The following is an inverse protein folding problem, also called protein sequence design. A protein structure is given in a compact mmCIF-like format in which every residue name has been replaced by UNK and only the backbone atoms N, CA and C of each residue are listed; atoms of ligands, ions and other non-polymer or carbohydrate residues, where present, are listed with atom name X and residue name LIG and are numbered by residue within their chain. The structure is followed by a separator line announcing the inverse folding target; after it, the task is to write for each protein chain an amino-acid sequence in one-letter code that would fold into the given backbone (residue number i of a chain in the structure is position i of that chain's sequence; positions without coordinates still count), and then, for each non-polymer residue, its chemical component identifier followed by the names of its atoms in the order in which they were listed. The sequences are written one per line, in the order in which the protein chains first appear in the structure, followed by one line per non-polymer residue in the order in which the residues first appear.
data_IF_428311729062
#
_entry.id   IF_428311729062
#
_cell.length_a   1.000
_cell.length_b   1.000
_cell.length_c   1.000
_cell.angle_alpha   90.00
_cell.angle_beta   90.00
_cell.angle_gamma   90.00
#
_symmetry.space_group_name_H-M   'P 1'
#
loop_
_entity.id
_entity.type
_entity.pdbx_description
1 polymer ?
#
# COMPACT_ATOMS: atom_id res chain seq x y z
N UNK A 1 -3.17 -34.28 -62.42
CA UNK A 1 -4.57 -34.32 -63.32
C UNK A 1 -5.42 -35.31 -62.09
N UNK A 2 -6.47 -35.15 -62.58
CA UNK A 2 -7.98 -35.72 -62.35
C UNK A 2 -8.06 -36.89 -60.95
N UNK A 3 -9.11 -37.27 -60.19
CA UNK A 3 -10.36 -36.25 -60.55
C UNK A 3 -11.18 -37.44 -59.17
N UNK A 4 -12.64 -37.09 -58.29
CA UNK A 4 -13.39 -35.76 -57.94
C UNK A 4 -13.75 -36.73 -56.90
N UNK A 5 -14.92 -36.23 -56.33
CA UNK A 5 -16.04 -36.93 -55.43
C UNK A 5 -16.17 -36.35 -53.60
N UNK A 6 -16.94 -36.05 -52.81
CA UNK A 6 -17.66 -35.59 -52.59
C UNK A 6 -17.78 -34.52 -51.34
N UNK A 7 -18.55 -33.59 -50.72
CA UNK A 7 -19.93 -32.75 -51.65
C UNK A 7 -21.37 -33.19 -50.62
N UNK A 8 -21.36 -32.47 -49.55
CA UNK A 8 -22.26 -31.89 -48.97
C UNK A 8 -22.03 -30.90 -47.92
N UNK A 9 -22.84 -29.67 -47.82
CA UNK A 9 -24.02 -29.36 -47.64
C UNK A 9 -24.55 -29.05 -46.32
N UNK A 10 -25.23 -27.93 -45.42
CA UNK A 10 -26.41 -27.13 -45.68
C UNK A 10 -25.96 -25.72 -45.38
N UNK A 11 -27.23 -24.83 -45.71
CA UNK A 11 -27.49 -23.84 -45.89
C UNK A 11 -27.55 -23.08 -44.34
N UNK A 12 -27.17 -21.49 -44.56
CA UNK A 12 -27.21 -20.55 -43.26
C UNK A 12 -29.37 -20.21 -43.03
N UNK A 13 -29.85 -19.62 -42.28
CA UNK A 13 -31.02 -19.42 -42.18
C UNK A 13 -30.72 -17.36 -41.26
N UNK A 14 -31.55 -16.79 -42.26
CA UNK A 14 -31.89 -15.04 -41.69
C UNK A 14 -33.27 -14.88 -41.86
N UNK A 15 -33.73 -14.21 -40.78
CA UNK A 15 -34.66 -13.03 -40.49
C UNK A 15 -34.68 -11.97 -40.74
N UNK A 16 -36.02 -11.72 -40.76
CA UNK A 16 -35.66 -10.09 -40.82
C UNK A 16 -37.38 -9.66 -40.82
N UNK A 17 -37.50 -8.12 -40.12
CA UNK A 17 -38.85 -7.47 -40.23
C UNK A 17 -39.56 -7.44 -39.16
N UNK A 18 -39.94 -6.63 -38.43
CA UNK A 18 -40.10 -5.06 -38.63
C UNK A 18 -41.14 -4.64 -37.91
N UNK A 19 -41.63 -2.91 -38.02
CA UNK A 19 -42.04 -2.09 -37.06
C UNK A 19 -43.06 -1.92 -35.81
N UNK A 20 -43.13 -1.26 -35.26
CA UNK A 20 -43.11 0.17 -35.57
C UNK A 20 -43.83 0.88 -33.59
N UNK A 21 -42.94 2.15 -33.75
CA UNK A 21 -43.13 3.55 -34.64
C UNK A 21 -44.20 4.34 -34.65
N UNK A 22 -44.28 5.47 -33.76
CA UNK A 22 -45.46 6.48 -34.08
C UNK A 22 -44.76 7.78 -33.55
N UNK A 23 -45.16 9.33 -33.29
CA UNK A 23 -43.76 10.32 -33.10
C UNK A 23 -44.79 11.87 -33.24
N UNK A 24 -44.74 12.57 -32.41
CA UNK A 24 -45.34 14.27 -32.45
C UNK A 24 -44.63 14.53 -30.90
N UNK A 25 -44.79 15.84 -30.64
CA UNK A 25 -44.59 17.37 -31.16
C UNK A 25 -45.81 18.10 -30.58
N UNK A 26 -44.90 19.15 -30.46
CA UNK A 26 -43.80 20.20 -29.99
C UNK A 26 -44.44 21.66 -29.94
N UNK A 27 -43.76 22.35 -29.28
CA UNK A 27 -43.88 24.09 -29.06
C UNK A 27 -44.44 24.22 -28.00
N UNK A 28 -44.85 25.46 -27.44
CA UNK A 28 -43.82 26.75 -27.54
C UNK A 28 -44.15 27.81 -26.68
N UNK A 29 -42.99 28.82 -26.15
CA UNK A 29 -42.99 30.13 -26.18
C UNK A 29 -43.87 30.59 -25.08
N UNK A 30 -43.63 31.03 -23.79
CA UNK A 30 -43.52 32.71 -23.06
C UNK A 30 -45.01 33.38 -23.10
N UNK A 31 -44.69 34.43 -22.32
CA UNK A 31 -44.31 34.52 -20.77
C UNK A 31 -45.25 35.52 -20.10
N UNK A 32 -43.97 36.08 -18.64
CA UNK A 32 -45.08 37.33 -17.75
C UNK A 32 -46.16 36.79 -16.93
N UNK A 33 -46.11 37.05 -15.43
CA UNK A 33 -45.63 38.71 -15.32
C UNK A 33 -45.43 38.75 -13.46
N UNK A 34 -44.74 39.94 -13.24
CA UNK A 34 -44.18 40.08 -11.66
C UNK A 34 -45.30 41.43 -11.33
N UNK A 35 -45.20 41.06 -10.24
CA UNK A 35 -45.83 42.09 -8.98
C UNK A 35 -45.41 42.99 -8.15
N UNK A 36 -45.30 44.24 -7.54
CA UNK A 36 -44.19 44.42 -6.58
C UNK A 36 -44.68 44.51 -5.40
N UNK A 37 -43.88 44.87 -4.10
CA UNK A 37 -44.63 45.01 -2.73
C UNK A 37 -43.59 45.04 -2.05
N UNK A 38 -43.02 46.08 -1.55
CA UNK A 38 -41.59 46.25 -1.15
C UNK A 38 -41.78 47.28 0.52
N UNK A 39 -40.52 47.18 1.44
CA UNK A 39 -40.58 48.12 2.34
C UNK A 39 -41.25 47.71 4.06
N UNK A 40 -40.72 46.54 4.98
CA UNK A 40 -41.07 47.53 6.59
C UNK A 40 -39.76 47.13 6.85
N UNK A 41 -38.93 48.10 7.36
CA UNK A 41 -38.14 48.10 8.01
C UNK A 41 -38.30 48.28 9.48
N UNK A 42 -37.79 47.32 10.34
CA UNK A 42 -36.98 48.00 11.92
C UNK A 42 -36.81 46.90 12.88
N UNK A 43 -35.35 47.19 12.94
CA UNK A 43 -34.41 47.04 14.06
C UNK A 43 -34.82 45.82 15.09
N UNK A 44 -33.90 45.35 15.58
CA UNK A 44 -33.42 44.78 17.00
C UNK A 44 -32.17 44.44 17.01
N UNK A 45 -31.45 45.01 17.50
CA UNK A 45 -30.29 44.75 18.46
C UNK A 45 -29.33 43.54 17.84
N UNK A 46 -27.59 43.89 17.78
CA UNK A 46 -26.75 43.14 18.73
C UNK A 46 -26.84 43.64 20.23
N UNK A 47 -26.52 42.55 20.99
CA UNK A 47 -25.07 41.99 21.23
C UNK A 47 -25.66 40.29 22.08
N UNK A 48 -24.97 39.42 23.14
CA UNK A 48 -23.35 39.64 22.46
C UNK A 48 -22.89 37.73 21.96
N UNK A 49 -21.75 37.83 22.33
CA UNK A 49 -21.11 36.82 21.83
C UNK A 49 -21.12 35.52 22.62
N UNK A 50 -20.38 34.04 22.28
CA UNK A 50 -20.80 32.86 23.08
C UNK A 50 -22.14 32.01 22.63
N UNK A 51 -22.54 31.18 21.76
CA UNK A 51 -22.65 30.08 21.88
C UNK A 51 -21.99 29.15 21.13
N UNK A 52 -21.51 27.65 21.78
CA UNK A 52 -20.41 27.15 20.88
C UNK A 52 -21.65 25.97 20.05
N UNK A 53 -20.75 26.40 18.53
CA UNK A 53 -21.20 25.00 17.53
C UNK A 53 -21.05 23.67 17.99
N UNK A 54 -21.96 22.38 18.20
CA UNK A 54 -21.85 21.57 19.02
C UNK A 54 -20.49 20.88 18.09
N UNK A 55 -19.26 20.63 18.65
CA UNK A 55 -18.10 19.74 18.09
C UNK A 55 -18.93 18.32 18.04
N UNK A 56 -18.70 17.74 16.81
CA UNK A 56 -19.56 16.39 16.99
C UNK A 56 -18.55 15.51 17.76
N UNK A 57 -19.41 15.03 19.10
CA UNK A 57 -18.45 14.23 19.68
C UNK A 57 -17.37 12.76 19.04
N UNK A 58 -16.56 12.72 19.41
CA UNK A 58 -15.73 11.24 18.65
C UNK A 58 -16.14 10.36 19.12
N UNK A 59 -16.78 9.68 18.32
CA UNK A 59 -17.20 8.12 18.50
C UNK A 59 -16.17 7.55 19.53
N UNK A 60 -16.93 6.93 20.74
CA UNK A 60 -15.93 6.36 21.87
C UNK A 60 -14.91 5.05 21.29
N UNK A 61 -14.92 4.51 19.99
CA UNK A 61 -14.50 3.42 19.74
C UNK A 61 -12.72 3.61 19.22
N UNK A 62 -12.16 4.65 19.10
CA UNK A 62 -10.84 4.92 19.04
C UNK A 62 -9.68 5.09 20.41
N UNK A 63 -10.45 4.83 21.60
CA UNK A 63 -9.55 4.86 22.69
C UNK A 63 -9.47 3.66 23.22
N UNK A 64 -9.85 2.11 22.71
CA UNK A 64 -9.58 0.55 23.03
C UNK A 64 -8.89 0.12 21.93
N UNK A 65 -7.55 0.46 21.59
CA UNK A 65 -5.86 -0.12 20.99
C UNK A 65 -5.19 -0.19 22.10
N UNK A 66 -5.13 -0.70 22.76
CA UNK A 66 -4.38 -1.16 24.12
C UNK A 66 -3.91 -3.09 23.59
N UNK A 67 -2.42 -2.17 23.07
CA UNK A 67 -1.86 -3.93 22.00
C UNK A 67 -1.56 -4.76 23.08
N UNK A 68 -1.81 -6.00 23.00
CA UNK A 68 -0.89 -7.11 23.53
C UNK A 68 -0.05 -7.10 24.00
N UNK A 69 0.90 -6.83 24.85
CA UNK A 69 2.23 -6.84 25.67
C UNK A 69 2.05 -8.79 26.08
N UNK A 70 2.23 -9.30 24.77
CA UNK A 70 2.01 -10.96 25.38
C UNK A 70 2.03 -11.73 23.69
N UNK A 71 3.52 -12.54 23.79
CA UNK A 71 3.13 -13.53 22.77
C UNK A 71 3.53 -13.20 21.32
N UNK A 72 4.22 -12.28 20.70
CA UNK A 72 4.11 -11.46 19.25
C UNK A 72 5.61 -11.67 18.75
N UNK A 73 5.32 -12.34 17.43
CA UNK A 73 6.17 -12.89 16.76
C UNK A 73 6.45 -11.57 15.95
N UNK A 74 7.88 -11.36 16.04
CA UNK A 74 8.87 -10.46 14.84
C UNK A 74 10.16 -10.84 14.26
N UNK A 75 10.90 -9.73 13.98
CA UNK A 75 12.18 -10.22 13.53
C UNK A 75 13.35 -9.65 14.86
N UNK A 76 14.37 -9.83 14.93
CA UNK A 76 15.40 -9.17 15.88
C UNK A 76 16.31 -8.29 15.14
N UNK A 77 16.34 -7.28 16.03
CA UNK A 77 16.81 -5.87 15.50
C UNK A 77 18.12 -5.34 16.59
N UNK A 78 19.65 -4.89 15.98
CA UNK A 78 20.34 -4.29 16.67
C UNK A 78 20.82 -2.69 15.85
N UNK A 79 21.88 -2.56 16.44
CA UNK A 79 22.59 -1.06 16.21
C UNK A 79 22.96 -1.54 13.98
N UNK A 80 23.26 -2.67 13.92
CA UNK A 80 24.08 -2.46 12.30
C UNK A 80 23.04 -4.34 11.81
N UNK A 81 22.32 -5.00 12.65
CA UNK A 81 21.29 -5.94 12.03
C UNK A 81 19.72 -5.18 11.75
N UNK A 82 19.20 -5.33 10.97
CA UNK A 82 18.10 -5.03 10.65
C UNK A 82 16.97 -5.68 11.40
N UNK A 83 15.85 -5.35 11.64
CA UNK A 83 14.30 -6.25 12.27
C UNK A 83 13.28 -5.72 11.01
N UNK A 84 13.09 -6.84 10.40
CA UNK A 84 11.62 -6.51 9.99
C UNK A 84 10.69 -5.89 10.81
N UNK A 85 9.63 -5.20 10.53
CA UNK A 85 8.20 -4.24 10.86
C UNK A 85 7.38 -4.93 11.28
N UNK A 86 7.27 -6.06 10.93
CA UNK A 86 6.20 -7.37 11.04
C UNK A 86 5.85 -7.40 12.43
N UNK A 87 4.21 -7.58 12.69
CA UNK A 87 4.16 -8.26 14.10
C UNK A 87 3.17 -9.20 13.99
N UNK A 88 3.04 -10.46 14.65
CA UNK A 88 1.94 -11.35 14.43
C UNK A 88 1.67 -12.09 16.27
N UNK A 89 0.26 -11.96 16.50
CA UNK A 89 -0.07 -12.36 17.97
C UNK A 89 -0.02 -13.85 17.67
N UNK A 90 1.16 -14.31 18.17
CA UNK A 90 1.30 -16.13 17.85
C UNK A 90 0.03 -16.52 18.99
N UNK A 91 -0.29 -16.00 19.88
CA UNK A 91 -1.67 -16.51 20.51
C UNK A 91 -2.77 -16.52 19.55
N UNK A 92 -2.97 -16.01 18.41
CA UNK A 92 -4.42 -15.88 17.26
C UNK A 92 -3.69 -17.75 16.87
N UNK A 93 -2.74 -17.86 16.23
CA UNK A 93 -2.44 -19.27 15.64
C UNK A 93 -2.77 -18.85 14.31
N UNK A 94 -2.17 -20.09 13.55
CA UNK A 94 -2.78 -20.25 11.79
C UNK A 94 -3.75 -20.52 11.95
N UNK A 95 -4.54 -20.73 10.60
CA UNK A 95 -6.24 -21.17 10.08
C UNK A 95 -6.08 -21.89 8.62
N UNK A 96 -7.14 -22.14 8.47
CA UNK A 96 -7.75 -22.76 7.56
C UNK A 96 -8.06 -21.63 6.18
N UNK A 97 -8.86 -20.54 6.63
CA UNK A 97 -9.36 -19.43 5.96
C UNK A 97 -8.53 -18.12 6.69
N UNK A 98 -8.65 -17.27 5.37
CA UNK A 98 -8.15 -15.84 5.42
C UNK A 98 -9.47 -15.17 6.30
N UNK A 99 -10.30 -15.61 7.04
CA UNK A 99 -11.39 -14.86 7.45
C UNK A 99 -11.36 -13.59 8.74
N UNK A 100 -10.16 -13.56 9.03
CA UNK A 100 -9.79 -13.07 10.54
C UNK A 100 -9.24 -11.74 10.47
N UNK A 101 -8.92 -11.65 9.36
CA UNK A 101 -7.87 -10.09 8.51
C UNK A 101 -8.78 -9.64 7.49
N UNK A 102 -7.66 -8.57 6.97
CA UNK A 102 -8.39 -7.87 5.68
C UNK A 102 -7.74 -8.83 4.51
N UNK A 103 -8.43 -8.58 3.36
CA UNK A 103 -7.76 -9.32 1.95
C UNK A 103 -7.94 -8.31 1.05
N UNK A 104 -7.12 -8.58 -0.02
CA UNK A 104 -6.48 -7.61 -1.30
C UNK A 104 -7.85 -6.68 -1.69
N UNK A 105 -8.98 -7.47 -1.86
CA UNK A 105 -10.26 -6.77 -1.91
C UNK A 105 -10.67 -5.93 -1.15
N UNK A 106 -10.57 -5.90 0.10
CA UNK A 106 -10.75 -4.99 1.51
C UNK A 106 -9.83 -3.64 0.73
N UNK A 107 -8.31 -4.17 1.13
CA UNK A 107 -7.50 -3.52 1.07
C UNK A 107 -7.73 -1.86 -0.61
N UNK A 108 -7.98 -2.64 -1.77
CA UNK A 108 -8.60 -2.10 -3.12
C UNK A 108 -9.65 -1.13 -2.73
N UNK A 109 -10.48 -1.72 -2.07
CA UNK A 109 -12.02 -0.76 -1.26
C UNK A 109 -11.73 0.59 -0.96
N UNK A 110 -10.61 0.56 0.14
CA UNK A 110 -10.56 1.20 1.38
C UNK A 110 -8.97 2.75 0.84
N UNK A 111 -8.70 1.61 -0.29
CA UNK A 111 -7.47 2.90 -1.18
C UNK A 111 -8.05 3.15 -2.61
N UNK A 112 -9.18 3.37 -2.73
CA UNK A 112 -9.80 4.10 -3.91
C UNK A 112 -9.24 3.06 -5.25
N UNK A 113 -8.81 1.96 -5.48
CA UNK A 113 -8.41 1.17 -6.26
C UNK A 113 -9.22 0.20 -6.88
N UNK A 114 -9.50 0.44 -8.49
CA UNK A 114 -10.38 -0.37 -9.23
C UNK A 114 -9.98 -1.76 -8.61
N UNK A 115 -11.15 -2.74 -8.72
CA UNK A 115 -11.50 -3.79 -8.47
C UNK A 115 -10.90 -4.83 -9.66
N UNK A 116 -10.03 -5.75 -9.33
CA UNK A 116 -9.27 -6.83 -10.07
C UNK A 116 -10.41 -7.56 -11.64
N UNK A 117 -9.83 -7.58 -12.63
CA UNK A 117 -10.92 -8.12 -13.88
C UNK A 117 -10.47 -9.38 -13.90
N UNK A 118 -11.88 -10.21 -14.08
CA UNK A 118 -11.88 -10.99 -14.48
C UNK A 118 -10.84 -11.76 -15.60
N UNK A 119 -9.76 -12.61 -15.58
CA UNK A 119 -8.94 -12.63 -16.75
C UNK A 119 -7.68 -11.50 -17.07
N UNK A 120 -7.52 -10.69 -15.98
CA UNK A 120 -6.52 -10.32 -16.05
C UNK A 120 -5.27 -10.91 -15.82
N UNK A 121 -4.21 -10.52 -16.35
CA UNK A 121 -2.48 -11.16 -16.80
C UNK A 121 -1.80 -10.35 -15.77
N UNK A 122 -0.67 -11.23 -14.79
CA UNK A 122 0.20 -10.36 -14.13
C UNK A 122 1.36 -9.82 -15.25
N UNK A 123 1.60 -8.85 -16.28
CA UNK A 123 2.45 -8.87 -17.21
C UNK A 123 2.81 -7.27 -16.99
N UNK A 124 2.49 -6.80 -16.49
CA UNK A 124 3.01 -5.19 -16.30
C UNK A 124 4.36 -5.16 -15.45
N UNK A 125 4.73 -3.39 -15.01
CA UNK A 125 6.26 -3.68 -14.88
C UNK A 125 6.02 -4.82 -13.39
N UNK A 126 7.76 -4.35 -13.10
CA UNK A 126 8.21 -5.45 -12.18
C UNK A 126 8.53 -4.27 -10.79
N UNK A 127 7.91 -4.94 -9.47
CA UNK A 127 8.12 -4.37 -8.07
C UNK A 127 9.03 -5.28 -8.20
N UNK A 128 10.37 -4.89 -7.25
CA UNK A 128 11.41 -5.71 -6.20
C UNK A 128 10.76 -5.41 -4.38
N UNK A 129 10.95 -6.76 -4.06
CA UNK A 129 11.00 -6.44 -2.38
C UNK A 129 12.35 -7.23 -1.67
N UNK A 130 12.95 -6.16 -1.14
CA UNK A 130 13.95 -6.58 -0.55
C UNK A 130 13.79 -7.05 0.94
N UNK A 131 14.22 -8.46 1.10
CA UNK A 131 14.43 -9.43 2.62
C UNK A 131 15.48 -9.72 2.93
N UNK A 132 15.77 -10.20 3.96
CA UNK A 132 16.60 -11.45 4.82
C UNK A 132 16.37 -13.00 4.66
N UNK A 133 17.45 -13.50 4.55
CA UNK A 133 17.47 -15.24 4.49
C UNK A 133 16.68 -15.59 2.54
N UNK A 134 16.54 -16.83 2.68
CA UNK A 134 15.50 -17.92 1.42
C UNK A 134 14.52 -18.11 2.62
N UNK A 135 13.10 -17.33 1.88
CA UNK A 135 11.75 -18.53 1.73
C UNK A 135 12.36 -19.14 0.60
N UNK A 136 11.70 -20.24 1.29
CA UNK A 136 11.95 -21.61 -0.43
C UNK A 136 10.54 -21.41 -0.68
N UNK A 137 9.45 -21.18 0.22
CA UNK A 137 8.17 -21.42 -0.24
C UNK A 137 7.30 -20.11 -0.90
N UNK A 138 8.39 -19.09 -1.04
CA UNK A 138 7.57 -18.11 -1.15
C UNK A 138 6.98 -18.19 -2.47
N UNK A 139 7.37 -18.61 -3.35
CA UNK A 139 6.08 -18.74 -4.70
C UNK A 139 4.70 -19.42 -4.47
N UNK A 140 4.99 -20.78 -4.17
CA UNK A 140 3.86 -21.86 -3.43
C UNK A 140 2.69 -20.61 -2.76
N UNK A 141 2.91 -19.76 -1.39
CA UNK A 141 2.64 -19.06 -0.97
C UNK A 141 1.86 -18.05 -1.35
N UNK A 142 2.43 -17.01 -2.09
CA UNK A 142 2.30 -16.40 -3.12
C UNK A 142 1.20 -16.46 -4.20
N UNK A 143 0.90 -17.65 -4.11
CA UNK A 143 0.22 -18.40 -5.50
C UNK A 143 -1.08 -19.30 -4.31
N UNK A 144 -1.24 -19.76 -3.30
CA UNK A 144 -2.11 -19.60 -2.56
C UNK A 144 -2.91 -18.56 -2.13
N UNK A 145 -1.98 -17.57 -1.53
CA UNK A 145 -2.71 -15.81 -1.29
C UNK A 145 -3.81 -15.27 -2.35
N UNK A 146 -2.81 -15.71 -3.68
CA UNK A 146 -3.18 -14.96 -5.27
C UNK A 146 -4.77 -15.74 -5.81
N UNK A 147 -4.41 -17.06 -5.09
CA UNK A 147 -6.01 -17.57 -5.73
C UNK A 147 -6.95 -17.59 -4.81
N UNK A 148 -6.76 -17.26 -3.41
CA UNK A 148 -7.63 -17.19 -2.73
C UNK A 148 -8.54 -15.97 -2.97
N UNK A 149 -7.58 -14.96 -3.19
CA UNK A 149 -8.17 -13.45 -3.74
C UNK A 149 -8.75 -13.11 -4.98
N UNK A 150 -8.68 -14.20 -5.63
CA UNK A 150 -8.85 -14.02 -7.10
C UNK A 150 -7.63 -13.27 -7.86
N UNK A 151 -6.66 -13.10 -7.91
CA UNK A 151 -5.84 -12.37 -8.10
C UNK A 151 -5.11 -13.64 -9.36
N UNK A 152 -4.21 -12.47 -10.92
CA UNK A 152 -3.89 -13.60 -11.54
C UNK A 152 -2.86 -14.32 -11.00
N UNK A 153 -2.24 -15.38 -11.20
CA UNK A 153 -0.86 -16.48 -11.36
C UNK A 153 -0.15 -15.60 -11.39
N UNK A 154 1.09 -15.72 -10.74
CA UNK A 154 2.31 -15.06 -10.59
C UNK A 154 3.41 -16.04 -10.43
N UNK A 155 4.03 -16.69 -11.27
CA UNK A 155 4.82 -17.88 -11.17
C UNK A 155 6.32 -17.55 -12.13
N UNK A 156 7.32 -18.59 -11.65
CA UNK A 156 8.69 -18.52 -12.41
C UNK A 156 8.25 -18.65 -13.39
N UNK A 157 7.30 -20.32 -13.79
CA UNK A 157 6.63 -20.63 -14.93
C UNK A 157 6.13 -19.71 -15.97
N UNK A 158 5.17 -18.55 -15.56
CA UNK A 158 4.64 -17.85 -16.76
C UNK A 158 5.56 -16.49 -16.82
N UNK A 159 6.90 -16.09 -16.02
CA UNK A 159 7.89 -15.48 -15.97
C UNK A 159 7.10 -13.67 -15.35
N UNK A 160 6.45 -14.19 -14.66
CA UNK A 160 5.30 -12.96 -13.48
C UNK A 160 6.39 -12.90 -12.17
N UNK A 161 6.63 -14.42 -11.32
CA UNK A 161 7.64 -14.57 -10.16
C UNK A 161 9.28 -14.62 -10.73
N UNK A 162 10.16 -14.00 -9.67
CA UNK A 162 11.85 -13.87 -10.01
C UNK A 162 11.77 -14.22 -8.65
N UNK A 163 13.01 -15.00 -8.28
CA UNK A 163 13.84 -15.22 -6.69
C UNK A 163 15.14 -14.97 -6.85
N UNK A 164 15.94 -13.89 -6.62
CA UNK A 164 17.07 -13.91 -6.72
C UNK A 164 17.97 -13.57 -5.51
N UNK A 165 19.08 -14.19 -5.62
CA UNK A 165 19.68 -14.28 -4.06
C UNK A 165 21.12 -13.40 -3.88
N UNK A 166 21.72 -12.18 -2.97
CA UNK A 166 22.58 -11.68 -2.83
C UNK A 166 23.70 -12.42 -2.55
N UNK A 167 24.54 -12.54 -3.33
CA UNK A 167 25.63 -13.56 -3.35
C UNK A 167 25.77 -14.64 -4.38
N UNK A 168 24.49 -14.80 -5.54
CA UNK A 168 24.29 -15.46 -6.64
C UNK A 168 24.32 -17.07 -6.15
N UNK A 169 23.99 -17.53 -4.72
CA UNK A 169 23.65 -19.00 -4.86
C UNK A 169 22.45 -19.29 -3.94
N UNK A 170 22.14 -20.36 -4.00
CA UNK A 170 20.70 -20.24 -2.96
C UNK A 170 21.52 -19.92 -1.69
N UNK A 171 20.48 -19.33 -1.03
CA UNK A 171 20.97 -19.00 0.71
C UNK A 171 20.28 -20.04 1.43
N UNK A 172 20.56 -20.14 2.98
CA UNK A 172 20.11 -21.47 4.37
C UNK A 172 18.63 -20.72 4.10
N UNK A 173 17.73 -21.62 3.77
CA UNK A 173 16.49 -21.10 4.44
C UNK A 173 16.29 -21.21 5.84
N UNK A 174 15.50 -20.08 6.20
CA UNK A 174 15.50 -19.81 7.75
C UNK A 174 13.85 -19.67 7.82
N UNK A 175 13.17 -20.65 8.56
CA UNK A 175 11.63 -20.51 9.23
C UNK A 175 11.72 -19.55 10.00
N UNK A 176 11.26 -18.71 10.00
CA UNK A 176 11.11 -17.54 10.96
C UNK A 176 10.40 -16.37 10.63
N UNK A 177 10.04 -15.13 11.02
CA UNK A 177 9.06 -13.29 10.66
C UNK A 177 9.99 -13.66 9.68
N UNK A 178 11.21 -13.87 9.15
CA UNK A 178 11.64 -13.45 7.70
C UNK A 178 11.07 -14.03 6.95
N UNK A 179 11.10 -15.39 6.86
CA UNK A 179 9.56 -15.60 5.79
C UNK A 179 8.34 -15.31 5.89
N UNK A 180 7.78 -15.07 6.96
CA UNK A 180 6.55 -14.11 7.11
C UNK A 180 6.59 -12.93 6.42
N UNK A 181 7.61 -12.06 6.68
CA UNK A 181 7.83 -11.26 5.77
C UNK A 181 8.34 -11.17 4.19
N UNK A 182 8.69 -12.11 3.89
CA UNK A 182 8.44 -12.65 2.80
C UNK A 182 7.36 -12.59 1.97
N UNK A 183 6.33 -13.48 2.43
CA UNK A 183 4.85 -13.97 2.03
C UNK A 183 4.32 -12.48 2.46
N UNK A 184 4.65 -11.82 3.06
CA UNK A 184 3.85 -10.64 3.16
C UNK A 184 3.85 -9.81 2.57
N UNK A 185 5.19 -8.88 2.22
CA UNK A 185 5.86 -8.43 1.35
C UNK A 185 4.94 -8.58 -0.05
N UNK A 186 5.51 -9.95 -0.80
CA UNK A 186 4.70 -10.66 -2.12
C UNK A 186 2.93 -9.78 -1.76
N UNK A 187 2.63 -10.24 -0.66
CA UNK A 187 1.06 -10.36 -0.78
C UNK A 187 0.20 -9.23 -1.12
N UNK A 188 1.48 -7.87 -0.07
CA UNK A 188 0.46 -6.61 -0.36
C UNK A 188 1.05 -5.53 -1.68
N UNK A 189 2.22 -6.17 -2.21
CA UNK A 189 2.43 -5.56 -3.51
C UNK A 189 1.38 -6.55 -4.40
N UNK A 190 1.13 -7.47 -4.33
CA UNK A 190 0.28 -8.35 -4.81
C UNK A 190 -1.03 -7.46 -4.83
N UNK A 191 -1.54 -7.07 -3.62
CA UNK A 191 -2.95 -6.36 -3.37
C UNK A 191 -2.79 -5.04 -4.22
N UNK A 192 -1.86 -4.05 -4.16
CA UNK A 192 -1.90 -3.08 -4.67
C UNK A 192 -1.46 -3.04 -6.15
N UNK A 193 -0.97 -3.82 -6.62
CA UNK A 193 -0.66 -4.13 -8.28
C UNK A 193 -1.11 -5.80 -8.70
N UNK A 194 -2.35 -6.25 -8.68
CA UNK A 194 -2.37 -7.02 -9.29
C UNK A 194 -1.83 -8.09 -10.61
N UNK A 195 -1.67 -6.74 -11.44
CA UNK A 195 -1.17 -6.92 -12.71
C UNK A 195 0.33 -6.93 -12.93
N UNK A 196 0.94 -6.04 -11.63
CA UNK A 196 2.37 -5.88 -11.72
C UNK A 196 3.20 -7.67 -11.80
N UNK A 197 4.16 -7.56 -12.39
CA UNK A 197 5.50 -8.43 -12.15
C UNK A 197 6.21 -8.82 -10.18
N UNK A 198 6.88 -9.71 -9.93
CA UNK A 198 7.37 -9.04 -8.37
C UNK A 198 8.86 -10.24 -8.62
N UNK A 199 9.50 -9.19 -7.75
CA UNK A 199 10.80 -9.77 -8.01
C UNK A 199 11.36 -10.09 -5.98
N UNK A 200 11.47 -11.32 -5.69
CA UNK A 200 11.46 -11.24 -4.47
C UNK A 200 13.64 -11.44 -4.42
N UNK A 201 13.86 -10.53 -3.28
CA UNK A 201 15.52 -10.59 -3.48
C UNK A 201 15.91 -10.51 -1.95
N UNK A 202 16.99 -11.66 -1.40
CA UNK A 202 16.78 -11.99 -0.47
C UNK A 202 18.95 -11.85 -0.29
N UNK A 203 18.66 -11.35 1.23
CA UNK A 203 19.87 -11.07 1.67
C UNK A 203 20.38 -12.09 2.59
N UNK A 204 21.76 -12.55 2.56
CA UNK A 204 22.55 -13.60 3.38
C UNK A 204 22.24 -13.40 4.58
N UNK A 205 22.19 -12.42 5.25
CA UNK A 205 21.59 -12.20 6.70
C UNK A 205 20.95 -11.05 6.74
N UNK A 206 20.45 -10.15 7.53
CA UNK A 206 19.94 -9.12 8.11
C UNK A 206 20.84 -7.97 8.48
N UNK A 207 22.03 -8.20 8.13
CA UNK A 207 22.94 -6.90 8.12
C UNK A 207 22.48 -5.97 7.54
N UNK A 208 22.68 -4.69 7.45
CA UNK A 208 22.80 -3.44 7.18
C UNK A 208 23.27 -3.34 5.58
N UNK A 209 24.47 -3.68 5.68
CA UNK A 209 25.42 -3.59 4.63
C UNK A 209 25.47 -4.57 3.38
N UNK A 210 24.79 -6.19 4.04
CA UNK A 210 24.38 -7.02 2.88
C UNK A 210 22.90 -6.80 2.55
N UNK A 211 21.51 -6.35 3.17
CA UNK A 211 20.67 -5.65 2.61
C UNK A 211 20.63 -4.31 1.58
N UNK A 212 21.57 -3.53 1.91
CA UNK A 212 22.52 -2.50 0.87
C UNK A 212 22.46 -3.05 -0.55
N UNK A 213 23.49 -4.12 -0.39
CA UNK A 213 23.49 -4.89 -1.74
C UNK A 213 22.99 -5.73 -2.25
N UNK A 214 21.47 -6.06 -1.68
CA UNK A 214 20.01 -6.88 -1.75
C UNK A 214 19.24 -5.53 -2.73
N UNK A 215 19.48 -4.22 -1.98
CA UNK A 215 18.59 -3.08 -2.80
C UNK A 215 19.54 -2.53 -3.96
N UNK A 216 21.10 -2.97 -4.50
CA UNK A 216 21.93 -2.70 -5.40
C UNK A 216 21.54 -4.03 -6.04
N UNK A 217 21.12 -5.36 -6.21
CA UNK A 217 20.82 -6.06 -6.93
C UNK A 217 19.65 -6.02 -7.48
N UNK A 218 18.18 -5.38 -6.60
CA UNK A 218 17.04 -4.99 -7.27
C UNK A 218 16.90 -4.10 -7.83
N UNK A 219 17.87 -2.92 -7.94
CA UNK A 219 17.86 -2.18 -8.82
C UNK A 219 18.51 -2.37 -10.32
N UNK A 220 18.91 -3.73 -10.23
CA UNK A 220 19.67 -3.80 -11.06
C UNK A 220 18.53 -4.54 -12.17
N UNK A 221 17.23 -4.88 -11.89
CA UNK A 221 16.85 -5.61 -12.44
C UNK A 221 15.80 -4.58 -12.84
N UNK A 222 15.59 -3.51 -12.99
CA UNK A 222 15.01 -2.32 -13.20
C UNK A 222 13.77 -2.54 -12.87
N UNK A 223 13.13 -2.88 -11.76
CA UNK A 223 11.55 -2.45 -11.07
C UNK A 223 11.10 -1.26 -11.16
N UNK A 224 9.83 -0.49 -11.17
CA UNK A 224 9.85 0.25 -10.86
C UNK A 224 9.31 0.76 -9.53
N UNK A 225 9.46 -0.18 -8.59
CA UNK A 225 9.62 0.25 -7.32
C UNK A 225 10.47 -0.49 -6.81
N UNK A 226 10.72 -0.46 -5.50
CA UNK A 226 11.27 -1.19 -4.47
C UNK A 226 10.49 -1.26 -3.12
N UNK A 227 10.13 -2.30 -2.28
CA UNK A 227 10.08 -2.24 -1.14
C UNK A 227 10.75 -3.03 0.29
N UNK A 228 10.62 -2.42 1.06
CA UNK A 228 11.89 -2.71 2.09
C UNK A 228 11.15 -2.75 3.42
N UNK A 229 10.47 -3.65 4.35
CA UNK A 229 10.09 -3.89 4.97
C UNK A 229 10.52 -4.21 6.37
N UNK A 230 12.05 -3.23 6.33
CA UNK A 230 12.69 -3.53 7.68
C UNK A 230 13.17 -2.42 7.94
N UNK A 231 14.17 -2.05 9.59
CA UNK A 231 15.12 -0.93 9.38
C UNK A 231 15.93 -1.12 10.59
N UNK A 232 17.01 -0.32 10.85
CA UNK A 232 18.28 -0.19 11.76
C UNK A 232 17.75 1.00 12.38
N UNK A 233 18.12 0.88 13.96
CA UNK A 233 18.21 2.83 14.61
C UNK A 233 19.15 3.58 13.29
N UNK A 234 18.37 5.25 13.53
CA UNK A 234 19.63 5.49 12.51
C UNK A 234 20.51 6.01 13.28
N UNK A 235 21.91 5.58 12.96
CA UNK A 235 23.12 5.95 13.12
C UNK A 235 24.08 6.25 12.18
N UNK A 236 25.52 6.51 12.28
CA UNK A 236 26.66 7.18 11.92
C UNK A 236 26.53 5.71 10.56
N UNK A 237 26.82 4.06 11.45
CA UNK A 237 27.10 3.02 10.57
C UNK A 237 26.36 2.81 9.75
N UNK A 238 25.20 2.99 9.87
CA UNK A 238 24.02 2.78 9.01
C UNK A 238 23.83 3.91 7.85
N UNK A 239 23.95 4.85 8.21
CA UNK A 239 24.13 6.15 7.55
C UNK A 239 25.52 5.96 5.91
N UNK A 240 26.14 5.01 6.69
CA UNK A 240 27.44 4.91 5.15
C UNK A 240 26.94 3.96 4.09
N UNK A 241 25.95 3.61 3.95
CA UNK A 241 25.22 2.74 3.33
C UNK A 241 23.86 3.54 2.59
N UNK A 242 23.94 5.11 3.08
CA UNK A 242 22.61 5.63 2.68
C UNK A 242 22.88 5.96 1.06
N UNK A 243 23.70 5.23 0.33
CA UNK A 243 23.97 5.29 -1.12
C UNK A 243 23.03 4.58 -1.61
N UNK A 244 22.58 3.60 -1.51
CA UNK A 244 22.48 2.13 -1.86
C UNK A 244 20.86 2.40 -2.27
N UNK A 245 20.03 3.12 -1.39
CA UNK A 245 18.35 3.02 -1.20
C UNK A 245 18.39 5.15 -2.56
N UNK A 246 19.24 4.80 -3.34
CA UNK A 246 19.15 6.10 -4.19
C UNK A 246 19.21 5.59 -5.50
N UNK A 247 18.70 5.44 -6.24
CA UNK A 247 18.29 4.84 -7.20
C UNK A 247 17.29 5.91 -8.53
N UNK A 248 17.74 7.01 -8.65
CA UNK A 248 16.84 7.82 -9.79
C UNK A 248 15.81 6.62 -10.84
N UNK A 249 14.64 7.54 -10.77
CA UNK A 249 13.55 6.87 -11.37
C UNK A 249 13.30 5.56 -11.19
N UNK A 250 13.40 4.58 -9.77
CA UNK A 250 12.84 3.51 -9.12
C UNK A 250 12.32 4.08 -7.54
N UNK A 251 10.69 3.97 -7.33
CA UNK A 251 9.99 4.08 -6.42
C UNK A 251 10.53 3.72 -5.24
N UNK A 252 11.73 3.91 -4.93
CA UNK A 252 12.03 3.22 -3.27
C UNK A 252 10.72 3.39 -2.37
N UNK A 253 10.69 2.37 -1.42
CA UNK A 253 9.67 2.44 -0.28
C UNK A 253 10.76 2.16 0.60
N UNK A 254 10.26 2.11 2.31
CA UNK A 254 10.46 1.17 3.29
C UNK A 254 9.67 1.95 4.23
N UNK A 255 9.24 0.79 5.30
CA UNK A 255 8.60 0.52 6.31
C UNK A 255 9.22 1.66 7.58
N UNK A 256 8.18 2.26 8.37
CA UNK A 256 8.41 3.77 8.63
C UNK A 256 9.34 3.22 10.14
N UNK A 257 8.49 2.17 10.94
CA UNK A 257 9.19 1.34 12.07
C UNK A 257 7.75 1.23 12.81
N UNK A 258 8.20 0.06 14.31
CA UNK A 258 7.05 -0.11 14.89
C UNK A 258 6.89 0.46 16.27
N UNK A 259 8.22 1.01 16.78
CA UNK A 259 8.44 1.51 18.19
C UNK A 259 8.48 3.31 18.15
N UNK A 260 7.26 3.54 17.19
CA UNK A 260 7.08 5.29 17.12
C UNK A 260 8.09 5.91 17.07
N UNK A 261 9.08 5.60 16.90
CA UNK A 261 10.32 6.03 16.61
C UNK A 261 10.96 5.63 14.36
N UNK A 262 11.38 6.47 14.05
CA UNK A 262 11.29 6.13 12.68
C UNK A 262 12.86 5.30 12.60
N UNK A 263 13.04 4.50 11.70
CA UNK A 263 14.58 4.13 10.75
C UNK A 263 15.31 3.97 10.22
N UNK A 264 16.00 3.55 10.06
CA UNK A 264 16.86 3.76 8.42
C UNK A 264 16.38 2.30 7.76
N UNK A 265 16.09 2.55 6.67
CA UNK A 265 16.52 3.72 5.73
C UNK A 265 15.16 4.58 5.42
N UNK A 266 14.14 4.43 5.95
CA UNK A 266 13.15 5.32 5.83
C UNK A 266 13.25 7.09 6.58
N UNK A 267 14.18 6.74 7.12
CA UNK A 267 14.76 8.30 7.64
C UNK A 267 15.99 9.44 6.16
N UNK A 268 15.54 8.16 5.25
CA UNK A 268 16.17 9.20 4.02
C UNK A 268 15.33 9.69 2.93
N UNK A 269 16.23 10.74 2.58
CA UNK A 269 15.26 11.73 1.56
C UNK A 269 15.08 10.90 0.08
N UNK A 270 15.94 10.22 -0.08
CA UNK A 270 15.62 9.44 -1.58
C UNK A 270 14.57 8.43 -1.23
N UNK A 271 13.94 8.08 0.04
CA UNK A 271 13.26 6.97 0.08
C UNK A 271 11.67 7.78 0.50
N UNK A 272 10.88 6.55 -0.39
CA UNK A 272 9.73 7.48 0.28
C UNK A 272 9.13 6.24 1.67
N UNK A 273 9.61 7.38 2.83
CA UNK A 273 8.56 6.34 4.35
C UNK A 273 7.37 6.09 4.63
N UNK A 274 6.86 5.04 4.64
CA UNK A 274 5.40 4.56 4.85
C UNK A 274 5.07 4.11 6.27
N UNK A 275 4.44 4.91 6.89
CA UNK A 275 4.09 5.13 7.79
C UNK A 275 2.54 3.77 8.46
N UNK A 276 1.90 4.04 9.56
CA UNK A 276 0.77 3.08 10.09
C UNK A 276 -0.47 3.96 10.30
N UNK A 277 -1.43 3.41 9.41
CA UNK A 277 -2.58 3.51 10.06
C UNK A 277 -3.45 2.43 10.56
N UNK A 278 -4.48 2.88 11.64
CA UNK A 278 -5.75 2.08 11.98
C UNK A 278 -6.98 2.13 11.01
N UNK A 279 -7.18 1.19 10.46
CA UNK A 279 -8.12 0.85 9.60
C UNK A 279 -9.43 -0.30 9.57
N UNK A 280 -10.51 0.87 9.85
CA UNK A 280 -11.88 0.03 10.14
C UNK A 280 -12.59 0.17 8.96
N UNK A 281 -13.55 -1.02 9.08
CA UNK A 281 -14.76 -0.86 7.82
C UNK A 281 -15.78 0.13 8.56
N UNK A 282 -16.11 1.27 8.05
CA UNK A 282 -17.51 2.20 8.72
C UNK A 282 -18.09 2.05 7.38
N UNK A 283 -19.52 1.69 7.57
CA UNK A 283 -20.48 2.06 6.95
C UNK A 283 -21.18 3.03 6.79
N UNK A 284 -21.06 4.13 7.82
CA UNK A 284 -21.29 5.63 7.84
C UNK A 284 -20.93 6.82 7.10
N UNK A 285 -19.42 5.88 6.53
CA UNK A 285 -18.97 7.17 5.72
C UNK A 285 -19.20 6.70 4.36
N UNK A 286 -18.84 7.51 3.24
CA UNK A 286 -19.16 6.88 1.69
C UNK A 286 -18.25 6.28 1.43
N UNK A 287 -17.31 6.16 2.31
CA UNK A 287 -16.09 5.69 1.60
C UNK A 287 -16.08 3.90 2.20
N UNK A 288 -16.88 3.50 2.89
CA UNK A 288 -17.06 2.61 3.97
C UNK A 288 -16.12 2.23 4.71
N UNK A 289 -15.38 2.91 4.84
CA UNK A 289 -13.73 3.01 5.62
C UNK A 289 -13.64 4.54 6.25
N UNK A 290 -12.86 3.88 8.18
CA UNK A 290 -12.53 5.12 8.78
C UNK A 290 -11.38 4.70 9.10
N UNK A 291 -10.12 5.97 8.91
CA UNK A 291 -9.08 5.50 9.29
C UNK A 291 -8.49 6.67 10.52
N UNK A 292 -7.45 6.37 11.40
CA UNK A 292 -6.74 7.20 12.70
C UNK A 292 -5.28 6.87 12.27
N UNK A 293 -4.55 7.68 12.99
CA UNK A 293 -3.04 7.19 13.28
C UNK A 293 -2.67 6.09 14.02
N UNK A 294 -1.95 5.01 13.68
CA UNK A 294 -1.82 3.81 14.53
C UNK A 294 -0.69 4.48 15.33
N UNK A 295 -0.89 4.13 16.75
CA UNK A 295 -0.33 4.52 17.41
C UNK A 295 1.17 4.32 17.81
N UNK A 296 1.68 3.25 17.30
CA UNK A 296 3.03 2.80 17.59
C UNK A 296 3.98 3.12 15.83
N UNK A 297 3.35 3.50 15.05
CA UNK A 297 3.82 3.88 13.63
C UNK A 297 5.25 4.50 14.26
N UNK A 298 6.40 4.43 13.30
CA UNK A 298 8.26 5.42 13.44
C UNK A 298 7.16 6.23 12.64
N UNK A 299 7.59 7.66 13.65
CA UNK A 299 7.64 8.69 13.32
C UNK A 299 8.27 9.64 14.08
N UNK A 300 8.48 11.35 13.58
CA UNK A 300 9.34 12.41 14.02
C UNK A 300 9.96 12.36 13.51
N UNK A 301 11.51 13.00 13.35
CA UNK A 301 12.30 13.90 12.54
C UNK A 301 13.46 13.21 12.60
N UNK A 302 14.16 12.66 11.57
CA UNK A 302 15.51 12.39 11.28
C UNK A 302 16.41 13.15 12.02
N UNK A 303 17.47 12.70 12.70
CA UNK A 303 18.46 13.20 13.68
C UNK A 303 19.73 13.90 12.81
N UNK A 304 19.71 13.12 11.52
CA UNK A 304 20.89 13.54 10.74
C UNK A 304 20.66 13.39 9.25
N UNK A 305 19.67 13.45 8.53
CA UNK A 305 19.10 13.45 7.13
C UNK A 305 18.75 15.26 7.40
N UNK A 306 19.02 15.75 5.99
CA UNK A 306 18.95 17.23 6.07
C UNK A 306 17.55 17.45 5.44
N UNK A 307 16.54 17.99 5.87
CA UNK A 307 15.27 17.93 5.11
C UNK A 307 15.35 18.84 3.86
N UNK A 308 14.58 17.81 3.09
CA UNK A 308 14.64 18.23 1.36
C UNK A 308 14.16 19.16 1.16
N UNK A 309 14.08 19.92 -0.11
CA UNK A 309 13.86 20.75 -0.25
C UNK A 309 12.10 20.61 -1.22
N UNK A 310 11.80 19.51 -0.98
CA UNK A 310 10.35 18.64 -1.59
C UNK A 310 9.40 18.90 -0.34
N UNK A 311 9.76 18.90 0.61
CA UNK A 311 9.34 18.21 2.08
C UNK A 311 8.95 19.71 2.65
N UNK A 312 7.67 20.30 1.82
CA UNK A 312 7.11 22.05 2.19
C UNK A 312 5.95 21.78 3.74
N UNK A 313 5.54 20.71 3.94
CA UNK A 313 5.18 20.24 5.42
C UNK A 313 6.25 19.20 5.94
N UNK A 314 6.76 19.94 7.17
CA UNK A 314 7.40 19.23 7.78
C UNK A 314 7.42 18.67 9.28
N UNK A 315 5.90 19.29 9.43
CA UNK A 315 5.54 18.82 10.54
C UNK A 315 5.99 19.17 12.41
N UNK A 316 6.96 20.47 11.89
CA UNK A 316 7.98 20.85 13.51
C UNK A 316 9.49 20.40 12.92
N UNK A 317 9.67 19.75 12.38
CA UNK A 317 11.03 19.18 11.95
C UNK A 317 12.02 19.87 10.92
N UNK A 318 13.36 20.15 11.60
CA UNK A 318 13.89 21.17 10.79
C UNK A 318 15.17 20.38 10.00
N UNK A 319 14.86 18.77 10.01
CA UNK A 319 15.33 17.92 9.25
C UNK A 319 14.40 16.99 9.01
N UNK A 320 14.63 15.75 8.38
CA UNK A 320 13.68 14.90 7.05
C UNK A 320 13.05 14.41 8.25
N UNK A 321 11.69 14.87 8.28
CA UNK A 321 10.21 14.29 8.87
C UNK A 321 10.05 12.78 7.90
N UNK A 322 9.22 11.69 9.09
CA UNK A 322 9.15 10.48 8.95
C UNK A 322 7.50 10.63 9.42
N UNK A 323 6.54 9.91 8.63
CA UNK A 323 6.93 9.62 7.92
C UNK A 323 6.30 10.40 6.51
N UNK A 324 5.91 9.98 5.44
CA UNK A 324 5.69 10.62 3.90
C UNK A 324 4.20 10.39 3.70
N UNK A 325 3.76 9.01 3.71
CA UNK A 325 2.41 8.50 3.52
C UNK A 325 2.34 7.71 4.51
N UNK A 326 1.30 7.38 4.86
CA UNK A 326 0.66 6.03 5.94
C UNK A 326 -0.38 5.34 5.36
N UNK A 327 -0.54 3.38 5.64
CA UNK A 327 -1.13 2.70 5.07
C UNK A 327 -1.20 1.78 6.04
N UNK A 328 -2.34 0.66 6.20
CA UNK A 328 -2.89 0.33 7.18
C UNK A 328 -1.68 -0.94 7.81
N UNK A 329 -1.67 -0.74 9.01
CA UNK A 329 -0.68 -1.32 9.97
C UNK A 329 -1.20 -2.01 11.50
N UNK A 330 -2.01 -1.40 11.71
CA UNK A 330 -3.18 -1.75 13.38
C UNK A 330 -3.40 -3.70 12.85
N UNK A 331 -3.12 -3.86 14.53
CA UNK A 331 -3.24 -5.23 14.54
C UNK A 331 -4.89 -5.74 14.77
N UNK A 332 -5.93 -5.20 14.24
CA UNK A 332 -7.26 -4.93 14.84
C UNK A 332 -7.80 -4.10 13.55
N UNK A 333 -8.42 -4.77 12.67
CA UNK A 333 -8.77 -6.05 11.94
C UNK A 333 -7.51 -6.90 11.73
N UNK A 334 -6.16 -6.37 11.14
CA UNK A 334 -4.78 -6.78 10.71
C UNK A 334 -5.34 -7.26 8.97
N UNK A 335 -4.03 -7.43 8.67
CA UNK A 335 -4.13 -8.38 6.98
C UNK A 335 -4.14 -9.60 7.45
N UNK A 336 -4.86 -10.60 6.38
CA UNK A 336 -5.01 -11.65 6.57
C UNK A 336 -3.76 -12.48 5.63
N UNK A 337 -2.63 -12.77 5.52
CA UNK A 337 -1.72 -13.70 4.64
C UNK A 337 -1.49 -15.25 5.04
N UNK A 338 -1.04 -15.72 3.85
CA UNK A 338 -0.94 -16.82 4.17
C UNK A 338 0.83 -17.54 4.24
N UNK A 339 1.37 -18.19 5.08
CA UNK A 339 2.82 -18.71 5.58
C UNK A 339 2.45 -20.02 5.56
N UNK A 340 3.10 -21.00 4.77
CA UNK A 340 3.19 -22.09 5.08
C UNK A 340 3.59 -22.99 6.06
N UNK A 341 4.75 -22.25 6.63
CA UNK A 341 5.51 -22.21 7.94
C UNK A 341 4.74 -22.21 8.89
N UNK A 342 3.90 -20.56 9.37
CA UNK A 342 3.40 -20.36 10.00
C UNK A 342 1.92 -21.82 10.13
N UNK A 343 1.58 -22.35 8.95
CA UNK A 343 0.67 -23.34 9.36
C UNK A 343 -0.36 -23.22 7.86
N UNK A 344 -0.58 -22.33 7.73
CA UNK A 344 -2.01 -21.65 6.52
C UNK A 344 -2.17 -20.01 7.20
N UNK A 345 -3.37 -19.42 7.00
CA UNK A 345 -3.27 -18.27 7.27
C UNK A 345 -3.77 -17.38 8.29
N UNK A 346 -2.50 -16.75 8.79
CA UNK A 346 -2.20 -15.79 9.37
C UNK A 346 -3.10 -14.37 9.70
N UNK A 347 -2.90 -13.72 10.70
CA UNK A 347 -3.17 -12.40 10.84
C UNK A 347 -2.04 -11.58 10.95
N UNK A 348 -1.27 -10.19 10.24
CA UNK A 348 -0.20 -10.03 10.43
C UNK A 348 -0.47 -8.55 10.24
N UNK A 349 0.58 -7.64 11.47
CA UNK A 349 0.53 -6.27 11.08
C UNK A 349 1.93 -5.48 11.13
N UNK A 350 1.89 -3.97 11.66
CA UNK A 350 2.94 -3.20 11.26
C UNK A 350 3.36 -2.89 10.07
N UNK A 351 4.16 -1.93 10.25
CA UNK A 351 4.61 -0.87 9.12
C UNK A 351 5.41 -1.50 7.62
N UNK A 352 5.21 -3.07 7.76
CA UNK A 352 6.04 -4.07 6.97
C UNK A 352 4.61 -3.98 6.35
N UNK A 353 3.44 -4.27 6.66
CA UNK A 353 2.08 -4.06 5.81
C UNK A 353 2.22 -2.88 4.54
N UNK A 354 2.45 -1.71 5.56
CA UNK A 354 2.19 -0.71 4.83
C UNK A 354 3.38 -0.22 3.46
N UNK A 355 4.36 -0.68 3.58
CA UNK A 355 5.46 0.14 2.91
C UNK A 355 5.70 -0.87 1.19
N UNK A 356 5.48 -1.92 1.31
CA UNK A 356 5.08 -3.44 -0.24
C UNK A 356 3.58 -2.65 -0.56
N UNK A 357 2.70 -2.44 0.29
CA UNK A 357 1.65 -1.97 -0.76
C UNK A 357 1.62 -0.82 -1.53
N UNK A 358 2.69 0.20 -0.68
CA UNK A 358 2.86 1.46 -1.26
C UNK A 358 4.34 1.47 -2.57
N UNK A 359 4.50 0.38 -2.16
CA UNK A 359 5.39 0.05 -3.74
C UNK A 359 5.21 -0.53 -5.34
N UNK A 360 3.76 -1.04 -4.47
CA UNK A 360 2.77 -1.79 -5.38
C UNK A 360 1.66 -0.54 -5.83
N UNK A 361 0.97 0.88 -5.10
CA UNK A 361 0.31 2.05 -6.09
C UNK A 361 1.41 2.44 -6.84
N UNK A 362 2.50 3.20 -6.37
CA UNK A 362 3.86 3.29 -7.67
C UNK A 362 3.64 2.56 -8.85
N UNK A 363 4.11 1.31 -8.93
CA UNK A 363 3.70 0.57 -10.05
C UNK A 363 2.64 0.37 -10.55
N UNK A 364 1.80 0.60 -9.83
CA UNK A 364 0.35 0.47 -10.42
C UNK A 364 0.13 1.73 -11.02
N UNK A 365 0.37 2.78 -10.95
CA UNK A 365 1.01 4.22 -11.43
C UNK A 365 1.47 4.38 -12.45
N UNK A 366 2.68 3.61 -12.15
CA UNK A 366 3.69 3.27 -13.40
C UNK A 366 4.14 4.84 -14.45
N UNK A 367 4.16 5.63 -13.83
CA UNK A 367 4.85 6.93 -14.25
C UNK A 367 5.48 7.85 -13.13
N UNK A 368 6.03 7.13 -12.07
CA UNK A 368 7.29 7.92 -11.79
C UNK A 368 8.28 8.10 -12.19
N UNK A 369 9.05 9.11 -12.02
CA UNK A 369 9.46 10.42 -13.05
C UNK A 369 11.01 9.31 -13.14
N UNK A 370 11.34 9.36 -14.25
CA UNK A 370 13.05 8.62 -14.55
C UNK A 370 14.07 9.60 -13.94
N UNK A 371 13.80 10.65 -13.24
CA UNK A 371 14.83 11.35 -12.82
C UNK A 371 14.53 11.62 -11.10
N UNK A 372 13.38 11.20 -10.50
CA UNK A 372 12.60 11.31 -9.68
C UNK A 372 13.43 10.29 -8.28
N UNK A 373 13.58 11.18 -7.55
CA UNK A 373 14.14 10.17 -5.47
C UNK A 373 13.14 10.51 -5.00
N UNK A 374 12.76 9.87 -3.61
CA UNK A 374 12.15 10.04 -2.66
C UNK A 374 10.46 10.04 -2.92
N UNK A 375 9.98 11.35 -1.73
CA UNK A 375 8.78 11.35 -1.52
C UNK A 375 8.33 12.71 -2.60
N UNK A 376 9.22 12.88 -3.22
CA UNK A 376 8.41 14.62 -3.86
C UNK A 376 6.94 14.85 -4.63
N UNK A 377 7.02 13.71 -5.41
CA UNK A 377 5.67 13.77 -6.13
C UNK A 377 4.43 13.86 -5.18
N UNK A 378 4.47 12.85 -3.75
CA UNK A 378 3.66 12.47 -3.07
C UNK A 378 3.75 14.10 -2.41
N UNK A 379 4.31 14.82 -2.22
CA UNK A 379 4.11 16.04 -1.29
C UNK A 379 3.94 17.20 -2.63
N UNK A 380 3.64 17.05 -4.05
CA UNK A 380 3.15 17.86 -4.91
C UNK A 380 1.78 17.56 -5.15
N UNK A 381 1.31 16.26 -4.92
CA UNK A 381 0.46 15.50 -5.29
C UNK A 381 -0.35 15.47 -3.66
N UNK A 382 -0.16 15.78 -2.86
CA UNK A 382 -0.82 15.40 -1.29
C UNK A 382 -2.56 15.95 -1.35
N UNK A 383 -2.73 16.80 -1.54
CA UNK A 383 -4.69 16.78 -1.77
C UNK A 383 -5.14 15.47 -2.78
N UNK A 384 -4.47 14.98 -3.74
CA UNK A 384 -4.95 13.40 -3.53
C UNK A 384 -4.61 12.47 -2.64
N UNK A 385 -4.41 12.61 -1.83
CA UNK A 385 -4.62 12.08 -0.43
C UNK A 385 -6.08 11.59 0.83
N UNK A 386 -6.30 10.48 1.23
CA UNK A 386 -7.17 10.60 2.57
C UNK A 386 -6.72 11.61 3.45
N UNK A 387 -7.01 12.52 4.26
CA UNK A 387 -7.00 13.17 5.98
C UNK A 387 -6.75 12.47 6.80
N UNK A 388 -5.84 11.74 7.68
CA UNK A 388 -5.85 11.51 8.88
C UNK A 388 -6.33 12.72 10.15
N UNK A 389 -6.99 12.18 10.98
CA UNK A 389 -7.16 13.61 11.83
C UNK A 389 -6.16 14.49 12.49
N UNK A 390 -6.23 15.80 12.53
CA UNK A 390 -5.01 16.26 12.67
C UNK A 390 -4.82 16.46 13.96
N UNK A 391 -3.19 17.15 14.37
CA UNK A 391 -2.51 16.62 15.63
C UNK A 391 -1.74 16.07 16.28
N UNK A 392 -2.00 14.87 15.54
CA UNK A 392 -1.26 13.16 15.62
C UNK A 392 -0.39 12.65 14.71
N UNK A 393 -0.02 13.49 13.58
CA UNK A 393 0.39 12.71 12.36
C UNK A 393 1.50 13.39 12.08
N UNK A 394 2.61 12.53 11.76
CA UNK A 394 3.80 13.04 10.74
C UNK A 394 3.40 11.86 9.47
N UNK A 395 3.08 12.79 8.39
CA UNK A 395 2.44 12.20 7.52
C UNK A 395 1.52 12.77 6.87
N UNK A 396 1.41 12.81 5.60
CA UNK A 396 0.74 13.78 4.44
C UNK A 396 -1.21 13.16 4.57
N UNK A 397 -0.92 11.73 4.80
CA UNK A 397 -2.31 11.29 4.66
C UNK A 397 -2.11 9.65 4.64
N UNK A 398 -3.27 8.94 3.88
CA UNK A 398 -3.33 7.62 2.92
C UNK A 398 -3.65 7.40 1.69
N UNK A 399 -3.38 6.47 1.11
CA UNK A 399 -3.74 6.50 -0.44
C UNK A 399 -5.56 6.76 -0.70
N UNK A 400 -5.78 7.47 -1.66
CA UNK A 400 -6.68 7.24 -2.26
C UNK A 400 -6.93 7.69 -4.31
N UNK A 401 -6.60 6.23 -4.21
CA UNK A 401 -6.63 5.98 -5.46
C UNK A 401 -5.28 6.39 -5.95
N UNK A 402 -4.43 6.45 -7.24
CA UNK A 402 -2.90 6.28 -7.82
C UNK A 402 -3.06 8.46 -7.86
N UNK A 403 -3.38 8.41 -7.98
CA UNK A 403 -2.95 10.08 -8.26
C UNK A 403 -1.88 10.95 -7.19
N UNK A 404 -1.94 10.25 -6.26
CA UNK A 404 -0.60 10.79 -5.42
C UNK A 404 0.13 10.07 -5.59
N UNK A 405 1.05 8.60 -6.18
CA UNK A 405 1.81 8.27 -6.80
C UNK A 405 2.09 8.20 -8.04
#
# INVERSE_FOLDING_TARGET
MLDRRRTTALTALALVASLAACAGGGGALAPSAASHGAIALNQSRALPADSPTPTPTPAPLLAQVGELLGNVVGCAASLTTAGCHLLQNASAGATTTFQNGLGAADLRAAYGLAPVQPGAVANGPAIAVVVAYDNPNAEHDLATYRAAFGLPACTSANGCFARLFNGGALLKPQQSAWAMESDTDLAMASAACPTCKLILVESPNSEISTLAHAEDLAAAQHPVAIGNSYGVPENQQARAFASHWNHPGIAITASAGDAKTPTFPATLSSVTAVGGSVLVKDATTVRGWTEAVWGNTGAGCSATEPRPSWQTNAFGCTNRAVADVSAVAAANPGIAIYDSNAGGWIVVNGTSVAAPFVAGLYAAAADYPATATGAARLYANAAHLNPLPAGTSYTLGTPNGLAAF
#
